data_IF_996917279425
#
_entry.id   IF_996917279425
#
_cell.length_a   1.000
_cell.length_b   1.000
_cell.length_c   1.000
_cell.angle_alpha   90.00
_cell.angle_beta   90.00
_cell.angle_gamma   90.00
#
_symmetry.space_group_name_H-M   'P 1'
#
loop_
_entity.id
_entity.type
_entity.pdbx_description
1 polymer ?
#
# COMPACT_ATOMS: atom_id res chain seq x y z
N UNK A 1 7.91 2.17 -17.03
CA UNK A 1 6.90 2.98 -16.63
C UNK A 1 7.42 4.93 -16.50
N UNK A 2 8.08 5.12 -17.20
CA UNK A 2 8.33 6.67 -17.49
C UNK A 2 6.62 7.58 -17.46
N UNK A 3 6.89 8.62 -16.31
CA UNK A 3 5.69 9.61 -16.24
C UNK A 3 4.36 8.65 -15.33
N UNK A 4 4.39 9.04 -13.82
CA UNK A 4 2.89 8.61 -12.88
C UNK A 4 1.79 8.61 -13.37
N UNK A 5 1.21 8.02 -14.97
CA UNK A 5 0.48 7.97 -15.20
C UNK A 5 -0.10 6.21 -14.52
N UNK A 6 -1.38 6.43 -13.98
CA UNK A 6 -1.79 5.46 -13.14
C UNK A 6 -2.99 5.07 -14.01
N UNK A 7 -3.75 4.15 -13.59
CA UNK A 7 -5.38 3.88 -14.48
C UNK A 7 -6.40 5.09 -13.47
N UNK A 8 -5.86 5.02 -12.54
CA UNK A 8 -6.48 6.52 -11.98
C UNK A 8 -6.33 7.94 -12.81
N UNK A 9 -5.45 7.99 -13.42
CA UNK A 9 -5.05 9.45 -13.96
C UNK A 9 -5.32 9.29 -15.43
N UNK A 10 -5.27 8.08 -16.24
CA UNK A 10 -5.38 7.84 -17.63
C UNK A 10 -6.64 7.18 -18.01
N UNK A 11 -6.80 6.35 -17.17
CA UNK A 11 -7.44 5.47 -17.48
C UNK A 11 -7.48 3.97 -17.85
N UNK A 12 -7.97 2.96 -17.73
CA UNK A 12 -7.76 1.42 -18.54
C UNK A 12 -8.79 1.08 -19.19
N UNK A 13 -8.84 0.08 -20.24
CA UNK A 13 -9.58 -0.69 -20.71
C UNK A 13 -9.65 -2.03 -20.19
N UNK A 14 -11.58 -2.27 -19.93
CA UNK A 14 -11.40 -3.68 -19.39
C UNK A 14 -10.59 -5.04 -20.21
N UNK A 15 -10.43 -5.29 -21.04
CA UNK A 15 -9.93 -6.35 -21.93
C UNK A 15 -8.11 -6.29 -21.13
N UNK A 16 -7.97 -5.22 -20.86
CA UNK A 16 -6.44 -5.19 -20.28
C UNK A 16 -5.72 -5.68 -18.67
N UNK A 17 -7.03 -5.34 -18.27
CA UNK A 17 -7.21 -5.79 -16.81
C UNK A 17 -7.37 -7.62 -17.02
N UNK A 18 -8.20 -7.83 -17.63
CA UNK A 18 -8.65 -9.46 -18.15
C UNK A 18 -7.77 -9.92 -18.07
N UNK A 19 -6.96 -9.67 -19.21
CA UNK A 19 -5.33 -10.37 -20.16
C UNK A 19 -4.77 -10.26 -18.60
N UNK A 20 -4.24 -9.33 -18.10
CA UNK A 20 -3.17 -9.45 -16.86
C UNK A 20 -3.47 -10.29 -15.70
N UNK A 21 -5.20 -10.70 -15.25
CA UNK A 21 -6.12 -11.24 -14.39
C UNK A 21 -5.76 -12.56 -15.05
N UNK A 22 -5.89 -12.92 -16.26
CA UNK A 22 -5.70 -14.18 -16.77
C UNK A 22 -4.41 -14.84 -16.78
N UNK A 23 -3.34 -14.26 -17.39
CA UNK A 23 -2.00 -14.54 -16.80
C UNK A 23 -1.48 -14.72 -15.36
N UNK A 24 -1.98 -13.78 -14.33
CA UNK A 24 -1.54 -13.96 -13.25
C UNK A 24 -2.25 -15.34 -12.68
N UNK A 25 -3.63 -15.06 -12.92
CA UNK A 25 -4.52 -16.47 -12.41
C UNK A 25 -3.73 -17.78 -12.77
N UNK A 26 -3.03 -18.22 -13.83
CA UNK A 26 -2.66 -19.10 -14.83
C UNK A 26 -1.15 -19.78 -13.99
N UNK A 27 -0.42 -18.51 -13.85
CA UNK A 27 1.02 -18.77 -13.05
C UNK A 27 0.62 -18.88 -11.71
N UNK A 28 -0.59 -18.45 -10.58
CA UNK A 28 -0.93 -19.13 -9.38
C UNK A 28 -1.38 -20.36 -9.58
N UNK A 29 -2.15 -20.97 -10.40
CA UNK A 29 -2.70 -22.10 -10.42
C UNK A 29 -1.55 -23.08 -10.68
N UNK A 30 -0.50 -22.51 -11.74
CA UNK A 30 0.72 -23.38 -11.77
C UNK A 30 1.38 -24.16 -10.57
N UNK A 31 1.67 -23.27 -9.51
CA UNK A 31 2.29 -23.28 -7.88
C UNK A 31 1.09 -23.63 -7.15
N UNK A 32 0.14 -23.25 -7.59
CA UNK A 32 -0.88 -24.42 -6.53
C UNK A 32 -0.80 -25.96 -6.99
N UNK A 33 -0.26 -26.15 -7.96
CA UNK A 33 -0.22 -27.52 -8.93
C UNK A 33 0.98 -27.86 -8.56
N UNK A 34 2.02 -27.54 -7.95
CA UNK A 34 2.96 -27.88 -7.71
C UNK A 34 4.22 -27.74 -9.14
N UNK A 35 3.46 -27.05 -10.36
CA UNK A 35 4.00 -27.39 -11.57
C UNK A 35 5.00 -25.97 -11.80
N UNK A 36 5.93 -25.80 -10.83
CA UNK A 36 7.04 -25.22 -10.70
C UNK A 36 8.03 -24.85 -12.23
N UNK A 37 8.22 -25.88 -12.63
CA UNK A 37 8.83 -26.12 -14.00
C UNK A 37 8.38 -25.42 -15.14
N UNK A 38 7.20 -25.15 -15.36
CA UNK A 38 6.31 -24.75 -16.28
C UNK A 38 5.87 -23.04 -15.75
N UNK A 39 6.45 -22.61 -15.43
CA UNK A 39 6.51 -20.72 -14.68
C UNK A 39 6.75 -20.63 -15.79
N UNK A 40 6.46 -19.43 -15.68
CA UNK A 40 6.62 -18.18 -17.03
C UNK A 40 8.55 -17.93 -17.23
N UNK A 41 8.52 -17.25 -15.77
CA UNK A 41 10.25 -16.57 -15.77
C UNK A 41 10.10 -15.49 -16.42
N UNK A 42 9.82 -14.59 -17.12
CA UNK A 42 9.85 -13.56 -17.70
C UNK A 42 9.02 -12.64 -17.14
N UNK A 43 9.16 -11.37 -16.95
CA UNK A 43 8.20 -9.98 -16.46
C UNK A 43 7.63 -9.84 -18.61
N UNK A 44 6.59 -9.93 -18.73
CA UNK A 44 5.60 -9.77 -19.54
C UNK A 44 4.87 -8.72 -19.77
N UNK A 45 5.27 -7.44 -20.91
CA UNK A 45 4.76 -6.55 -21.37
C UNK A 45 3.68 -6.50 -22.67
N UNK A 46 2.33 -5.93 -22.82
CA UNK A 46 1.49 -6.55 -24.19
C UNK A 46 0.81 -5.01 -24.25
N UNK A 47 0.37 -5.17 -25.40
CA UNK A 47 -0.62 -3.80 -25.80
C UNK A 47 -1.90 -4.48 -26.65
N UNK A 48 -2.98 -4.59 -26.13
CA UNK A 48 -3.50 -5.42 -26.62
C UNK A 48 -4.59 -4.63 -28.04
N UNK A 49 -4.77 -2.91 -27.62
CA UNK A 49 -5.14 -2.58 -29.03
C UNK A 49 -3.96 -2.62 -30.48
N UNK A 50 -2.71 -1.89 -30.00
CA UNK A 50 -1.80 -2.29 -30.88
C UNK A 50 -1.43 -3.70 -31.37
N UNK A 51 -2.02 -4.62 -30.88
CA UNK A 51 -1.23 -6.28 -30.56
C UNK A 51 -0.25 -6.71 -30.60
N UNK A 52 0.90 -5.77 -29.67
CA UNK A 52 2.12 -6.16 -29.50
C UNK A 52 2.44 -6.82 -28.17
N UNK A 53 3.24 -7.55 -28.23
CA UNK A 53 3.77 -7.98 -26.98
C UNK A 53 5.13 -8.40 -26.96
N UNK A 54 6.05 -8.25 -25.17
CA UNK A 54 7.48 -8.22 -25.18
C UNK A 54 7.50 -8.68 -24.06
N UNK A 55 8.39 -9.78 -24.13
CA UNK A 55 9.16 -10.60 -22.50
C UNK A 55 10.02 -10.72 -22.26
N UNK A 56 10.96 -10.58 -20.82
CA UNK A 56 12.37 -10.68 -20.48
C UNK A 56 12.33 -11.19 -20.04
N UNK A 57 13.22 -12.35 -19.58
CA UNK A 57 14.31 -13.26 -18.53
C UNK A 57 14.51 -12.29 -17.68
N UNK A 58 13.79 -12.71 -16.21
CA UNK A 58 14.24 -11.48 -14.95
C UNK A 58 15.26 -11.93 -14.27
N UNK A 59 15.57 -13.61 -14.17
CA UNK A 59 16.53 -14.03 -13.65
C UNK A 59 17.44 -13.63 -13.21
N UNK A 60 18.39 -13.29 -14.29
CA UNK A 60 19.48 -12.42 -14.89
C UNK A 60 19.63 -11.10 -14.39
N UNK A 61 18.42 -10.56 -13.91
CA UNK A 61 17.96 -8.72 -13.26
C UNK A 61 18.26 -8.69 -12.17
N UNK A 62 18.68 -10.12 -11.18
CA UNK A 62 18.68 -9.90 -9.79
C UNK A 62 20.39 -9.73 -9.39
N UNK A 63 20.84 -8.48 -8.73
CA UNK A 63 21.84 -8.07 -8.53
C UNK A 63 22.27 -8.48 -7.30
N UNK A 64 23.62 -9.06 -7.36
CA UNK A 64 24.62 -9.99 -5.28
C UNK A 64 24.30 -8.87 -4.45
N UNK A 65 24.39 -7.67 -4.86
CA UNK A 65 24.62 -6.70 -4.14
C UNK A 65 23.67 -5.94 -3.54
N UNK A 66 22.27 -5.94 -3.97
CA UNK A 66 20.45 -5.49 -3.87
C UNK A 66 20.37 -5.84 -1.97
N UNK A 67 19.91 -4.77 -1.59
CA UNK A 67 19.90 -5.39 -0.27
C UNK A 67 18.64 -5.87 0.40
N UNK A 68 17.59 -6.41 -0.59
CA UNK A 68 16.46 -6.97 -0.26
C UNK A 68 16.53 -8.35 -1.07
N UNK A 69 16.98 -8.90 -2.24
CA UNK A 69 17.22 -9.83 -2.63
C UNK A 69 18.44 -10.38 -3.08
N UNK A 70 19.68 -10.09 -2.74
CA UNK A 70 21.12 -10.23 -3.06
C UNK A 70 21.64 -11.33 -1.76
N UNK A 71 22.69 -11.47 -1.93
CA UNK A 71 23.42 -13.21 -1.44
C UNK A 71 23.64 -12.47 -0.18
N UNK A 72 23.38 -11.53 0.06
CA UNK A 72 23.47 -10.58 1.82
C UNK A 72 22.82 -9.84 2.27
N UNK A 73 21.09 -10.26 1.71
CA UNK A 73 20.19 -9.34 1.90
C UNK A 73 19.49 -8.72 4.00
N UNK A 74 19.43 -7.61 3.71
CA UNK A 74 19.27 -7.22 4.88
C UNK A 74 17.69 -6.36 5.78
N UNK A 75 16.95 -6.28 4.43
CA UNK A 75 15.60 -6.39 4.14
C UNK A 75 15.65 -4.58 4.93
N UNK A 76 16.20 -3.94 4.27
CA UNK A 76 16.18 -2.35 4.98
C UNK A 76 14.88 -1.51 5.66
N UNK A 77 13.91 -1.97 4.60
CA UNK A 77 12.54 -1.42 4.84
C UNK A 77 11.63 -2.46 5.85
N UNK A 78 12.48 -3.72 6.41
CA UNK A 78 11.38 -4.38 7.08
C UNK A 78 12.07 -4.22 8.47
N UNK A 79 13.17 -3.59 8.80
CA UNK A 79 14.20 -3.34 10.18
C UNK A 79 12.77 -1.85 11.17
N UNK A 80 13.01 -2.57 11.97
CA UNK A 80 11.76 -1.99 12.60
C UNK A 80 11.74 -0.15 13.07
N UNK A 81 13.08 -0.26 12.72
CA UNK A 81 13.59 1.54 12.58
C UNK A 81 12.54 2.34 11.27
N UNK A 82 12.65 1.67 10.59
CA UNK A 82 12.15 2.33 8.84
C UNK A 82 10.58 1.96 9.23
N UNK A 83 9.64 1.61 10.49
CA UNK A 83 8.73 0.91 10.20
C UNK A 83 7.32 2.05 10.32
N UNK A 84 7.77 3.80 10.92
CA UNK A 84 7.05 4.84 11.07
C UNK A 84 6.84 5.81 9.42
N UNK A 85 5.95 4.77 8.73
CA UNK A 85 5.36 5.36 7.44
C UNK A 85 4.20 5.97 6.77
N UNK A 86 4.81 7.11 6.46
CA UNK A 86 3.29 8.28 5.81
C UNK A 86 3.31 8.06 4.18
N UNK A 87 2.07 7.03 3.99
CA UNK A 87 1.78 7.17 2.26
C UNK A 87 0.50 7.42 2.12
N UNK A 88 0.70 8.28 1.01
CA UNK A 88 -0.13 8.68 0.28
C UNK A 88 -0.73 7.59 -0.22
N UNK A 89 -2.08 7.17 -0.13
CA UNK A 89 -2.86 6.48 -0.97
C UNK A 89 -3.38 6.72 -2.50
N UNK A 90 -3.31 6.29 -3.37
CA UNK A 90 -3.15 7.10 -4.92
C UNK A 90 -4.49 6.78 -4.71
N UNK A 91 -5.11 7.82 -5.78
CA UNK A 91 -6.60 8.06 -6.05
C UNK A 91 -7.52 8.28 -4.77
N UNK A 92 -7.09 8.88 -3.91
CA UNK A 92 -7.88 9.08 -2.10
C UNK A 92 -7.87 10.16 -1.03
N UNK A 93 -6.77 11.33 -2.27
CA UNK A 93 -6.35 12.29 -1.48
C UNK A 93 -6.48 11.68 0.22
N UNK A 94 -5.62 11.25 0.55
CA UNK A 94 -5.56 10.31 1.86
C UNK A 94 -3.88 10.16 2.34
N UNK A 95 -3.50 10.35 3.54
CA UNK A 95 -2.18 9.74 3.66
C UNK A 95 -2.68 8.78 4.81
N UNK A 96 -2.45 7.58 4.63
CA UNK A 96 -2.02 6.70 6.07
C UNK A 96 -0.85 6.89 7.09
N UNK A 97 -0.93 7.27 8.41
CA UNK A 97 0.18 7.00 9.04
C UNK A 97 -0.14 6.00 10.11
N UNK A 98 1.57 5.21 9.74
CA UNK A 98 1.39 3.97 10.65
C UNK A 98 2.61 4.68 11.60
N UNK A 99 2.68 3.98 12.87
CA UNK A 99 3.54 4.33 14.11
C UNK A 99 4.36 3.33 13.75
N UNK A 100 5.80 4.07 14.34
CA UNK A 100 7.25 3.24 14.22
C UNK A 100 7.24 1.93 15.15
N UNK A 101 6.33 1.98 16.42
CA UNK A 101 6.53 0.75 17.18
C UNK A 101 4.69 0.02 17.41
N UNK A 102 4.43 -0.85 17.46
CA UNK A 102 3.23 -1.35 17.43
C UNK A 102 2.33 -1.04 18.23
N UNK A 103 1.38 0.05 18.33
CA UNK A 103 0.74 0.37 19.97
C UNK A 103 -0.75 -0.30 19.84
N UNK A 104 -1.15 -0.52 20.56
CA UNK A 104 -2.32 -0.92 20.82
C UNK A 104 -3.21 0.79 21.87
N UNK A 105 -4.03 0.98 20.72
CA UNK A 105 -4.73 2.02 21.31
C UNK A 105 -5.73 1.57 21.59
N UNK A 106 -6.42 2.38 22.87
CA UNK A 106 -7.54 1.93 23.87
C UNK A 106 -8.17 3.26 22.87
N UNK A 107 -9.15 2.95 21.66
CA UNK A 107 -10.30 3.53 21.03
C UNK A 107 -11.43 3.92 22.11
N UNK A 108 -11.89 3.25 23.14
CA UNK A 108 -12.52 3.75 23.99
C UNK A 108 -12.15 5.19 24.72
N UNK A 109 -10.87 4.97 25.27
CA UNK A 109 -10.17 6.04 25.72
C UNK A 109 -10.37 7.45 24.70
N UNK A 110 -9.61 7.28 23.26
CA UNK A 110 -9.77 8.66 22.13
C UNK A 110 -11.21 8.47 22.05
N UNK A 111 -12.24 7.77 21.81
CA UNK A 111 -13.30 8.45 21.93
C UNK A 111 -13.97 9.48 22.92
N UNK A 112 -13.86 9.12 24.12
CA UNK A 112 -14.47 9.92 25.32
C UNK A 112 -13.49 11.09 25.62
N UNK A 113 -11.93 10.76 24.99
CA UNK A 113 -11.14 12.14 24.57
C UNK A 113 -11.88 13.17 23.45
N UNK A 114 -12.24 12.87 22.56
CA UNK A 114 -12.86 13.28 20.97
C UNK A 114 -14.20 13.43 21.12
N UNK A 115 -15.47 12.91 22.00
CA UNK A 115 -16.51 12.93 22.03
C UNK A 115 -17.02 13.68 21.25
N UNK A 116 -17.15 14.64 21.14
CA UNK A 116 -17.49 15.75 20.10
C UNK A 116 -17.00 15.38 18.46
N UNK A 117 -16.30 15.06 18.12
CA UNK A 117 -15.93 14.69 17.27
C UNK A 117 -15.95 13.56 16.79
N UNK A 118 -16.82 12.12 17.21
CA UNK A 118 -16.73 10.83 17.04
C UNK A 118 -17.50 11.15 15.85
N UNK A 119 -17.67 10.62 14.51
CA UNK A 119 -18.58 10.65 13.64
C UNK A 119 -18.80 8.81 13.43
N UNK A 120 -18.25 8.02 13.49
CA UNK A 120 -18.24 6.08 13.56
C UNK A 120 -17.70 5.70 14.53
N UNK A 121 -17.85 4.46 14.77
CA UNK A 121 -17.26 3.62 15.82
C UNK A 121 -17.59 2.30 15.47
N UNK A 122 -16.47 0.79 15.43
CA UNK A 122 -16.66 -0.27 15.62
C UNK A 122 -15.74 -0.67 16.50
N UNK A 123 -15.88 -2.02 16.72
CA UNK A 123 -14.79 -2.86 17.36
C UNK A 123 -13.47 -2.92 17.07
N UNK A 124 -12.71 -2.46 15.89
CA UNK A 124 -11.51 -2.10 15.08
C UNK A 124 -11.51 -0.86 14.75
N UNK A 125 -12.42 -0.19 14.55
CA UNK A 125 -12.18 0.96 14.11
C UNK A 125 -12.30 2.58 14.71
N UNK A 126 -11.62 3.58 15.13
CA UNK A 126 -12.88 5.29 15.33
C UNK A 126 -12.50 6.12 14.40
N UNK A 127 -13.61 6.75 13.86
CA UNK A 127 -13.45 7.31 12.77
C UNK A 127 -14.00 8.69 13.46
N UNK A 128 -12.96 9.74 13.03
CA UNK A 128 -13.57 11.04 13.88
C UNK A 128 -12.97 12.53 12.89
N UNK A 129 -14.00 13.39 13.16
CA UNK A 129 -13.73 14.82 12.15
C UNK A 129 -12.90 15.77 13.27
N UNK A 130 -11.79 15.65 12.10
CA UNK A 130 -10.79 16.98 13.21
C UNK A 130 -9.83 17.91 11.96
N UNK A 131 -10.11 19.00 12.20
CA UNK A 131 -10.03 20.14 11.38
C UNK A 131 -10.30 19.79 10.28
N UNK A 132 -11.10 19.86 9.66
CA UNK A 132 -12.06 19.22 8.54
C UNK A 132 -11.67 18.71 7.86
N UNK A 133 -10.88 17.70 8.75
CA UNK A 133 -10.48 15.90 7.96
C UNK A 133 -11.04 15.00 8.32
N UNK A 134 -10.97 13.82 8.06
CA UNK A 134 -11.02 12.18 8.12
C UNK A 134 -10.70 12.13 8.62
N UNK A 135 -10.38 11.19 9.96
CA UNK A 135 -9.14 10.22 10.70
C UNK A 135 -10.21 9.28 10.80
N UNK A 136 -9.55 7.72 10.28
CA UNK A 136 -9.78 7.05 10.18
C UNK A 136 -8.88 5.91 11.45
N UNK A 137 -8.61 5.92 12.29
CA UNK A 137 -7.84 5.09 13.91
C UNK A 137 -8.02 3.53 13.95
N UNK A 138 -6.95 3.27 13.91
CA UNK A 138 -7.08 1.59 13.78
C UNK A 138 -7.10 1.06 15.48
N UNK A 139 -6.75 0.15 15.93
CA UNK A 139 -6.39 -0.42 17.14
C UNK A 139 -5.07 -0.39 16.98
N UNK A 140 -4.18 -0.97 16.24
CA UNK A 140 -2.92 -1.14 16.14
C UNK A 140 -1.99 0.39 15.94
N UNK A 141 -3.29 1.26 16.12
CA UNK A 141 -2.14 2.75 15.81
C UNK A 141 -1.76 3.46 14.78
N UNK A 142 -2.21 2.89 13.25
CA UNK A 142 -2.43 3.26 12.16
C UNK A 142 -3.36 4.44 11.75
N UNK A 143 -4.01 5.20 10.95
CA UNK A 143 -4.60 5.95 10.88
C UNK A 143 -4.02 6.46 9.39
N UNK A 144 -5.39 6.58 8.96
CA UNK A 144 -5.86 7.06 7.30
C UNK A 144 -6.49 8.81 7.61
N UNK A 145 -6.06 9.87 7.32
CA UNK A 145 -6.60 10.71 7.67
C UNK A 145 -6.80 11.37 5.99
N UNK A 146 -8.15 11.89 5.68
CA UNK A 146 -8.38 11.87 4.27
C UNK A 146 -8.71 13.65 4.55
N UNK A 147 -8.92 13.97 3.13
CA UNK A 147 -8.75 15.49 2.62
C UNK A 147 -6.93 16.28 3.23
N UNK A 148 -5.95 15.30 3.17
CA UNK A 148 -4.52 15.51 3.07
C UNK A 148 -3.87 14.55 2.32
N UNK A 149 -2.55 15.18 1.81
CA UNK A 149 -1.46 14.54 0.61
C UNK A 149 -0.66 14.70 0.67
N UNK A 150 -0.06 15.63 1.61
CA UNK A 150 1.23 15.97 2.64
C UNK A 150 1.48 15.33 3.66
N UNK A 151 2.75 13.98 3.34
CA UNK A 151 3.13 13.20 4.38
C UNK A 151 3.56 14.07 5.64
N UNK A 152 3.99 14.73 5.71
CA UNK A 152 4.63 16.18 6.57
C UNK A 152 3.04 16.27 7.58
N UNK A 153 2.95 17.25 7.11
CA UNK A 153 1.38 17.78 7.43
C UNK A 153 0.83 16.05 8.25
N UNK A 154 0.57 15.08 7.62
CA UNK A 154 -0.57 14.16 7.82
C UNK A 154 0.03 13.74 9.28
N UNK A 155 1.99 13.64 9.53
CA UNK A 155 2.29 13.36 10.53
C UNK A 155 2.31 14.69 11.54
N UNK A 156 2.49 15.45 11.32
CA UNK A 156 2.28 16.77 12.28
C UNK A 156 0.55 16.15 12.96
N UNK A 157 -0.35 16.01 12.20
CA UNK A 157 -2.23 15.79 12.94
C UNK A 157 -1.89 14.87 13.29
N UNK A 158 -1.04 13.69 12.59
CA UNK A 158 -1.27 12.23 14.16
C UNK A 158 -0.67 12.35 15.36
N UNK A 159 0.50 13.17 15.70
CA UNK A 159 1.36 13.21 16.24
C UNK A 159 0.66 14.21 17.33
N UNK A 160 -0.45 15.39 16.82
CA UNK A 160 -1.27 16.03 17.24
C UNK A 160 -2.15 15.61 18.27
N UNK A 161 -2.92 14.36 17.60
CA UNK A 161 -3.89 13.84 18.02
C UNK A 161 -3.99 12.88 18.38
N UNK A 162 -3.32 11.85 17.96
CA UNK A 162 -3.10 10.70 18.06
C UNK A 162 -1.66 10.05 19.16
N UNK A 163 -0.75 10.80 18.56
CA UNK A 163 0.50 10.87 19.36
C UNK A 163 0.56 10.97 20.73
N UNK A 164 1.61 10.19 21.69
CA UNK A 164 1.53 11.04 22.92
C UNK A 164 2.84 10.66 23.11
#
# INVERSE_FOLDING_TARGET
>A
PLDGETCDTVGIIAPAVQMVSAHQTTEALKILTEQRDTLRGTLLSFDIWENETSSIRVEKLQKEDCPSCGTNARYPFLEYENRSKAEVLCGRDAVQVRPASQQFLSLHDLKNRYHNQVQQENTHLLVLGLENKRFVIFRDGRTIIHGESDKTKARALYQKYIGG
#
